data_IF_522080562847
#
_entry.id   IF_522080562847
#
_cell.length_a   1.000
_cell.length_b   1.000
_cell.length_c   1.000
_cell.angle_alpha   90.00
_cell.angle_beta   90.00
_cell.angle_gamma   90.00
#
_symmetry.space_group_name_H-M   'P 1'
#
loop_
_entity.id
_entity.type
_entity.pdbx_description
1 polymer ?
#
# COMPACT_ATOMS: atom_id res chain seq x y z
N UNK A 1 -14.89 -42.50 66.85
CA UNK A 1 -15.34 -41.06 65.84
C UNK A 1 -14.52 -39.96 65.50
N UNK A 2 -13.37 -39.76 66.20
CA UNK A 2 -12.72 -39.09 65.78
C UNK A 2 -11.76 -38.59 64.69
N UNK A 3 -10.90 -40.21 64.26
CA UNK A 3 -10.40 -40.48 63.26
C UNK A 3 -10.86 -40.19 61.83
N UNK A 4 -12.42 -40.20 61.50
CA UNK A 4 -12.76 -40.10 60.60
C UNK A 4 -13.26 -38.35 59.38
N UNK A 5 -12.82 -37.68 60.91
CA UNK A 5 -13.25 -36.02 60.35
C UNK A 5 -11.81 -35.65 59.73
N UNK A 6 -10.77 -36.37 60.19
CA UNK A 6 -9.02 -35.60 59.45
C UNK A 6 -8.54 -36.15 58.40
N UNK A 7 -9.45 -37.02 57.79
CA UNK A 7 -9.42 -37.17 56.18
C UNK A 7 -10.17 -36.58 55.44
N UNK A 8 -11.25 -35.85 55.97
CA UNK A 8 -12.48 -34.97 55.03
C UNK A 8 -11.98 -33.58 55.22
N UNK A 9 -10.95 -33.12 56.07
CA UNK A 9 -10.57 -31.74 55.71
C UNK A 9 -9.34 -31.88 54.85
N UNK A 10 -9.06 -32.81 54.79
CA UNK A 10 -7.69 -32.30 54.22
C UNK A 10 -7.94 -32.07 52.82
N UNK A 11 -9.13 -32.76 51.97
CA UNK A 11 -9.89 -32.86 50.53
C UNK A 11 -10.78 -31.05 50.17
N UNK A 12 -10.59 -30.43 51.99
CA UNK A 12 -10.74 -28.48 51.39
C UNK A 12 -10.16 -27.93 51.55
N UNK A 13 -8.75 -28.07 51.47
CA UNK A 13 -7.63 -26.68 51.33
C UNK A 13 -7.60 -26.59 49.66
N UNK A 14 -7.93 -25.11 49.49
CA UNK A 14 -7.64 -24.39 47.92
C UNK A 14 -6.73 -25.43 47.47
N UNK A 15 -6.85 -26.29 46.55
CA UNK A 15 -5.61 -26.25 45.56
C UNK A 15 -5.18 -25.41 44.79
N UNK A 16 -4.52 -24.69 44.72
CA UNK A 16 -3.15 -23.80 44.26
C UNK A 16 -3.15 -24.53 43.00
N UNK A 17 -4.70 -24.43 42.54
CA UNK A 17 -4.03 -25.12 40.85
C UNK A 17 -3.42 -23.81 40.02
N UNK A 18 -2.07 -24.10 39.71
CA UNK A 18 -0.87 -23.36 38.87
C UNK A 18 -1.87 -23.62 37.58
N UNK A 19 -2.40 -22.63 37.17
CA UNK A 19 -2.94 -22.71 35.81
C UNK A 19 -1.22 -22.11 34.89
N UNK A 20 -1.66 -22.58 33.90
CA UNK A 20 -0.65 -21.89 32.64
C UNK A 20 -0.70 -20.09 32.39
N UNK A 21 0.39 -19.76 32.19
CA UNK A 21 0.30 -18.19 31.78
C UNK A 21 1.00 -17.90 30.85
N UNK A 22 0.74 -17.25 29.97
CA UNK A 22 1.03 -17.12 28.51
C UNK A 22 0.77 -15.62 28.86
N UNK A 23 2.07 -14.61 28.43
CA UNK A 23 2.40 -13.38 27.72
C UNK A 23 3.11 -13.60 26.34
N UNK A 24 2.09 -12.80 25.48
CA UNK A 24 2.12 -12.31 23.94
C UNK A 24 2.88 -10.91 23.52
N UNK A 25 3.59 -10.85 22.71
CA UNK A 25 3.74 -9.28 22.40
C UNK A 25 4.11 -9.81 20.38
N UNK A 26 4.02 -8.29 20.06
CA UNK A 26 3.64 -8.62 18.61
C UNK A 26 4.70 -6.95 18.06
N UNK A 27 5.71 -7.27 17.20
CA UNK A 27 6.19 -5.93 16.92
C UNK A 27 5.61 -5.45 15.80
N UNK A 28 5.29 -4.05 15.34
CA UNK A 28 4.38 -3.30 15.06
C UNK A 28 5.06 -3.97 13.34
N UNK A 29 4.03 -4.15 12.53
CA UNK A 29 4.41 -4.17 10.81
C UNK A 29 4.32 -3.20 10.15
N UNK A 30 5.78 -2.78 9.31
CA UNK A 30 5.64 -1.59 8.60
C UNK A 30 6.31 -1.62 7.39
N UNK A 31 5.43 -1.56 6.26
CA UNK A 31 5.79 -1.59 4.92
C UNK A 31 6.60 -0.56 4.10
N UNK A 32 6.38 0.51 4.77
CA UNK A 32 7.09 1.76 4.52
C UNK A 32 6.69 2.29 3.00
N UNK A 33 7.18 2.90 1.63
CA UNK A 33 6.73 3.49 0.64
C UNK A 33 6.07 2.62 0.23
N UNK A 34 4.63 2.73 -0.35
CA UNK A 34 4.17 1.77 -1.53
C UNK A 34 4.06 2.64 -2.81
N UNK A 35 4.58 2.54 -4.07
CA UNK A 35 4.01 2.84 -5.02
C UNK A 35 2.97 2.14 -5.80
N UNK A 36 1.37 3.10 -5.98
CA UNK A 36 0.59 2.72 -6.02
C UNK A 36 0.11 3.13 -7.90
N UNK A 37 1.23 3.28 -8.39
CA UNK A 37 1.12 2.92 -9.83
C UNK A 37 1.90 2.47 -10.21
N UNK A 38 2.97 1.60 -10.23
CA UNK A 38 3.67 0.48 -10.62
C UNK A 38 2.75 -0.89 -10.24
N UNK A 39 1.60 -0.63 -9.57
CA UNK A 39 0.94 -2.12 -9.43
C UNK A 39 1.38 -3.24 -8.78
N UNK A 40 2.79 -2.69 -8.34
CA UNK A 40 2.91 -4.21 -7.66
C UNK A 40 3.07 -4.23 -6.14
N UNK A 41 2.82 -5.25 -5.93
CA UNK A 41 2.77 -5.76 -4.14
C UNK A 41 4.14 -5.18 -2.97
N UNK A 42 3.23 -4.64 -1.97
CA UNK A 42 4.76 -4.44 -0.92
C UNK A 42 4.68 -5.15 0.33
N UNK A 43 6.03 -6.09 0.56
CA UNK A 43 5.81 -6.98 1.67
C UNK A 43 6.43 -6.58 3.03
N UNK A 44 6.07 -7.01 3.87
CA UNK A 44 7.20 -6.77 5.20
C UNK A 44 6.64 -7.74 5.92
N UNK A 45 7.26 -7.94 7.47
CA UNK A 45 6.99 -8.88 8.29
C UNK A 45 7.11 -8.19 9.69
N UNK A 46 6.44 -9.21 10.87
CA UNK A 46 6.37 -8.90 12.35
C UNK A 46 6.60 -10.10 12.79
N UNK A 47 6.78 -9.95 14.46
CA UNK A 47 7.12 -11.12 15.23
C UNK A 47 6.16 -11.55 16.16
N UNK A 48 5.26 -12.56 16.12
CA UNK A 48 4.81 -12.53 17.80
C UNK A 48 5.67 -13.37 18.21
N UNK A 49 6.10 -12.82 19.70
CA UNK A 49 6.94 -13.97 20.83
C UNK A 49 6.04 -14.24 21.91
N UNK A 50 6.06 -15.66 22.08
CA UNK A 50 5.32 -16.35 23.39
C UNK A 50 6.14 -16.24 24.07
N UNK A 51 5.34 -16.29 25.60
CA UNK A 51 6.60 -16.69 26.99
C UNK A 51 5.50 -17.39 27.36
N UNK A 52 5.34 -18.25 28.34
CA UNK A 52 4.56 -19.50 28.94
C UNK A 52 5.23 -19.62 30.04
N UNK A 53 4.58 -19.36 30.93
CA UNK A 53 5.25 -19.95 32.54
C UNK A 53 3.92 -20.99 32.95
N UNK A 54 4.47 -22.25 33.94
CA UNK A 54 3.36 -23.45 34.29
C UNK A 54 4.29 -24.09 35.18
N UNK A 55 3.33 -24.75 36.49
CA UNK A 55 3.57 -25.45 37.54
C UNK A 55 4.82 -26.37 37.00
N UNK A 56 5.40 -27.52 38.30
CA UNK A 56 6.47 -28.07 37.94
C UNK A 56 5.82 -29.53 37.46
N UNK A 57 4.21 -29.50 37.51
CA UNK A 57 3.34 -30.72 37.10
C UNK A 57 3.70 -30.58 35.74
N UNK A 58 3.32 -29.08 34.93
CA UNK A 58 3.45 -29.22 33.49
C UNK A 58 4.62 -29.48 33.02
N UNK A 59 5.84 -29.50 33.12
CA UNK A 59 6.90 -30.30 32.83
C UNK A 59 6.44 -31.34 31.51
N UNK A 60 6.48 -31.21 30.39
CA UNK A 60 6.25 -32.23 29.18
C UNK A 60 4.90 -32.22 28.30
N UNK A 61 3.62 -31.27 29.24
CA UNK A 61 2.80 -30.99 28.35
C UNK A 61 3.26 -29.88 27.48
N UNK A 62 2.04 -30.52 26.24
CA UNK A 62 2.28 -29.57 24.91
C UNK A 62 1.24 -28.30 25.54
N UNK A 63 1.32 -27.22 24.74
CA UNK A 63 0.27 -25.92 25.06
C UNK A 63 0.05 -25.85 23.74
N UNK A 64 -1.10 -25.59 23.18
CA UNK A 64 -1.79 -24.93 21.86
C UNK A 64 -2.40 -23.75 22.01
N UNK A 65 -1.48 -22.96 21.49
CA UNK A 65 -1.87 -21.73 20.89
C UNK A 65 -2.58 -21.34 20.12
N UNK A 66 -3.46 -20.37 19.73
CA UNK A 66 -4.23 -20.28 18.66
C UNK A 66 -4.80 -18.51 18.69
N UNK A 67 -3.69 -18.06 17.90
CA UNK A 67 -3.59 -16.26 18.30
C UNK A 67 -4.47 -15.59 16.47
N UNK A 68 -5.56 -15.60 17.50
CA UNK A 68 -6.34 -14.94 16.19
C UNK A 68 -6.29 -13.83 15.87
N UNK A 69 -5.89 -13.14 14.49
CA UNK A 69 -6.22 -11.49 14.44
C UNK A 69 -7.94 -11.13 13.40
N UNK A 70 -8.46 -10.51 14.24
CA UNK A 70 -9.78 -10.05 14.27
C UNK A 70 -8.85 -8.93 12.94
N UNK A 71 -10.29 -7.92 12.76
CA UNK A 71 -9.97 -7.03 11.35
C UNK A 71 -8.67 -6.15 11.50
N UNK A 72 -9.06 -5.49 12.82
CA UNK A 72 -8.09 -3.99 13.01
C UNK A 72 -9.22 -2.92 12.46
N UNK A 73 -8.67 -1.86 12.88
CA UNK A 73 -9.09 -0.73 13.15
C UNK A 73 -9.92 -0.27 11.27
N UNK A 74 -9.44 -0.40 10.65
CA UNK A 74 -9.25 -0.36 9.42
C UNK A 74 -10.35 -1.34 8.71
N UNK A 75 -11.09 -2.05 9.23
CA UNK A 75 -11.51 -2.97 9.21
C UNK A 75 -11.08 -4.12 7.32
N UNK A 76 -12.54 -4.76 7.16
CA UNK A 76 -11.64 -5.67 5.45
C UNK A 76 -12.85 -5.40 4.62
N UNK A 77 -12.24 -4.93 3.40
CA UNK A 77 -13.19 -5.13 2.31
C UNK A 77 -13.53 -6.40 1.64
N UNK A 78 -13.11 -8.16 1.94
CA UNK A 78 -13.33 -8.68 1.96
C UNK A 78 -12.49 -10.24 3.13
N UNK A 79 -12.79 -11.70 2.60
CA UNK A 79 -11.54 -12.58 3.23
C UNK A 79 -10.54 -12.18 2.96
N UNK A 80 -9.87 -12.05 1.77
CA UNK A 80 -8.12 -11.86 1.52
C UNK A 80 -8.38 -10.35 1.81
N UNK A 81 -8.53 -9.33 2.07
CA UNK A 81 -7.84 -7.85 2.10
C UNK A 81 -8.66 -7.41 3.45
N UNK A 82 -7.90 -7.06 3.95
CA UNK A 82 -7.84 -6.23 5.37
C UNK A 82 -7.06 -5.00 5.21
N UNK A 83 -7.69 -3.46 5.64
CA UNK A 83 -7.83 -1.94 5.31
C UNK A 83 -7.23 -1.81 6.23
N UNK A 84 -5.87 -0.82 5.75
CA UNK A 84 -5.23 0.20 6.69
C UNK A 84 -6.05 1.55 5.92
N UNK A 85 -6.50 2.59 7.48
CA UNK A 85 -7.18 3.59 6.79
C UNK A 85 -5.87 4.95 6.93
N UNK A 86 -6.35 6.33 5.91
CA UNK A 86 -5.96 7.10 6.03
C UNK A 86 -6.96 8.40 5.93
N UNK A 87 -7.73 8.59 6.57
CA UNK A 87 -9.20 9.50 6.77
C UNK A 87 -10.53 8.19 6.67
N UNK A 88 -10.66 8.55 5.06
CA UNK A 88 -11.85 7.95 4.16
C UNK A 88 -11.02 7.39 3.65
N UNK A 89 -9.72 7.04 3.32
CA UNK A 89 -9.21 6.48 1.81
C UNK A 89 -8.80 5.22 2.26
N UNK A 90 -8.97 4.07 2.05
CA UNK A 90 -8.58 2.34 2.55
C UNK A 90 -7.11 2.08 1.35
N UNK A 91 -6.19 1.93 2.33
CA UNK A 91 -5.30 0.72 1.10
C UNK A 91 -5.03 -0.44 2.01
N UNK A 92 -5.71 -1.71 1.12
CA UNK A 92 -6.02 -2.95 1.04
C UNK A 92 -4.53 -3.64 1.39
N UNK A 93 -4.50 -4.65 2.44
CA UNK A 93 -3.61 -5.54 2.71
C UNK A 93 -3.67 -6.32 3.16
N UNK A 94 -2.60 -7.79 3.21
CA UNK A 94 -2.98 -8.97 4.15
C UNK A 94 -2.09 -9.41 5.02
N UNK A 95 -2.26 -10.16 5.96
CA UNK A 95 -1.51 -10.56 6.93
C UNK A 95 -1.24 -12.41 6.98
N UNK A 96 -0.55 -13.35 6.62
CA UNK A 96 0.16 -14.39 6.13
C UNK A 96 0.40 -15.00 6.68
N UNK A 97 0.20 -16.67 7.16
CA UNK A 97 1.21 -17.49 8.42
C UNK A 97 2.29 -17.92 7.63
N UNK A 98 2.83 -18.01 6.26
CA UNK A 98 3.31 -18.48 5.70
C UNK A 98 3.91 -17.76 4.99
N UNK A 99 5.36 -18.16 4.35
CA UNK A 99 6.45 -17.14 3.85
C UNK A 99 6.00 -17.02 2.48
N UNK A 100 5.31 -17.93 1.68
CA UNK A 100 4.64 -17.45 0.51
C UNK A 100 3.40 -17.17 0.69
N UNK A 101 2.74 -16.47 1.33
CA UNK A 101 1.44 -15.70 1.31
C UNK A 101 0.21 -16.14 0.99
N UNK A 102 0.26 -17.25 1.18
CA UNK A 102 -1.03 -18.37 0.33
C UNK A 102 -2.05 -18.69 1.72
N UNK A 103 -1.41 -18.42 2.61
CA UNK A 103 -2.83 -18.78 3.98
C UNK A 103 -2.69 -17.78 5.14
N UNK A 104 -4.19 -16.72 4.68
CA UNK A 104 -4.61 -15.70 5.54
C UNK A 104 -4.58 -16.20 7.00
N UNK A 105 -4.18 -15.23 7.51
CA UNK A 105 -4.10 -15.18 9.17
C UNK A 105 -5.45 -14.72 9.45
N UNK A 106 -6.24 -15.67 10.20
CA UNK A 106 -7.34 -15.10 10.39
C UNK A 106 -7.73 -15.50 11.92
N UNK A 107 -9.03 -15.30 12.14
CA UNK A 107 -9.54 -15.55 13.57
C UNK A 107 -10.87 -16.92 13.41
N UNK A 108 -10.73 -17.18 14.58
CA UNK A 108 -12.18 -18.10 15.05
C UNK A 108 -13.58 -16.82 14.78
N UNK A 109 -13.31 -15.87 15.08
CA UNK A 109 -14.24 -14.99 15.47
C UNK A 109 -14.69 -13.96 14.53
N UNK A 110 -13.84 -14.57 13.25
CA UNK A 110 -14.17 -13.34 12.00
C UNK A 110 -15.46 -14.25 11.00
N UNK A 111 -15.93 -13.37 10.49
CA UNK A 111 -16.81 -13.91 9.49
C UNK A 111 -16.55 -14.81 8.27
N UNK A 112 -15.71 -14.47 7.74
CA UNK A 112 -14.50 -15.28 6.61
C UNK A 112 -14.50 -16.86 7.41
N UNK A 113 -13.90 -17.39 6.17
CA UNK A 113 -13.01 -18.99 6.18
C UNK A 113 -11.67 -18.93 6.94
N UNK A 114 -11.07 -17.76 6.40
CA UNK A 114 -9.52 -18.05 7.51
C UNK A 114 -9.97 -17.91 8.85
N UNK A 115 -8.86 -18.96 8.92
CA UNK A 115 -8.57 -19.33 10.71
C UNK A 115 -7.07 -18.92 11.12
N UNK A 116 -6.91 -18.62 12.79
CA UNK A 116 -5.78 -18.57 13.44
C UNK A 116 -4.80 -19.88 12.83
N UNK A 117 -3.31 -19.45 12.59
CA UNK A 117 -2.84 -20.61 12.36
C UNK A 117 -2.12 -21.53 13.82
N UNK A 118 -2.23 -22.75 13.69
CA UNK A 118 -2.03 -23.23 15.36
C UNK A 118 -0.33 -23.16 15.65
N UNK A 119 -0.31 -23.24 16.42
CA UNK A 119 1.36 -22.83 17.31
C UNK A 119 1.16 -23.52 18.47
N UNK A 120 2.24 -24.75 18.50
CA UNK A 120 2.73 -26.06 19.50
C UNK A 120 3.86 -25.59 20.41
N UNK A 121 3.75 -25.66 22.09
CA UNK A 121 4.72 -25.63 22.42
C UNK A 121 5.13 -26.67 23.13
N UNK A 122 5.93 -26.97 24.02
CA UNK A 122 6.17 -28.49 24.78
C UNK A 122 7.04 -27.54 25.96
N UNK A 123 6.04 -27.62 27.47
CA UNK A 123 6.80 -26.66 28.58
C UNK A 123 7.46 -27.72 28.85
N UNK A 124 8.73 -26.74 29.01
CA UNK A 124 10.36 -27.49 29.88
C UNK A 124 10.20 -27.35 31.37
N UNK A 125 10.81 -28.13 32.12
CA UNK A 125 10.96 -28.20 33.65
C UNK A 125 12.19 -27.25 33.87
N UNK A 126 12.35 -25.99 34.27
CA UNK A 126 13.17 -25.19 35.04
C UNK A 126 13.41 -24.83 36.42
N UNK A 127 14.73 -25.38 36.96
CA UNK A 127 14.98 -25.08 37.86
C UNK A 127 14.62 -26.21 38.99
N UNK A 128 13.88 -27.29 38.55
CA UNK A 128 13.27 -28.25 39.05
C UNK A 128 11.89 -27.97 40.15
N UNK A 129 11.64 -27.24 40.25
CA UNK A 129 10.11 -25.90 40.64
C UNK A 129 8.92 -25.43 39.38
N UNK A 130 9.54 -24.56 38.46
CA UNK A 130 8.76 -24.56 37.65
C UNK A 130 9.20 -25.02 36.14
N UNK A 131 7.96 -24.90 35.24
CA UNK A 131 8.37 -25.15 33.67
C UNK A 131 7.59 -23.47 32.81
N UNK A 132 8.89 -23.78 32.03
CA UNK A 132 8.85 -22.59 30.82
C UNK A 132 9.11 -23.15 29.41
N UNK A 133 8.47 -22.53 28.16
CA UNK A 133 8.31 -22.67 27.22
C UNK A 133 8.02 -21.14 26.52
N UNK A 134 9.29 -21.27 25.51
CA UNK A 134 8.89 -19.70 24.40
C UNK A 134 9.59 -20.21 22.91
N UNK A 135 8.61 -19.36 22.14
CA UNK A 135 9.07 -19.37 21.02
C UNK A 135 8.32 -18.30 20.33
N UNK A 136 8.14 -18.25 18.96
CA UNK A 136 8.21 -17.42 17.57
C UNK A 136 6.97 -17.50 16.43
N UNK A 137 6.81 -17.02 15.75
CA UNK A 137 5.69 -16.54 14.57
C UNK A 137 6.13 -15.52 13.96
N UNK A 138 6.48 -15.48 12.76
CA UNK A 138 6.32 -14.81 11.47
C UNK A 138 5.19 -14.36 11.53
N UNK A 139 4.92 -12.94 11.33
CA UNK A 139 3.53 -12.74 10.42
C UNK A 139 3.90 -12.00 9.27
N UNK A 140 3.37 -12.36 8.14
CA UNK A 140 3.96 -12.38 6.29
C UNK A 140 3.15 -11.12 5.97
N UNK A 141 3.20 -10.08 5.79
CA UNK A 141 1.81 -8.80 5.20
C UNK A 141 2.41 -8.67 3.91
N UNK A 142 1.15 -8.01 2.89
CA UNK A 142 1.40 -8.05 1.64
C UNK A 142 0.53 -6.69 1.63
N UNK A 143 1.15 -5.53 1.19
CA UNK A 143 0.01 -4.05 0.72
C UNK A 143 -0.26 -4.95 -0.72
N UNK A 144 -1.42 -5.11 -0.50
CA UNK A 144 -1.84 -5.65 -1.92
C UNK A 144 -0.88 -4.56 -3.27
N UNK A 145 -1.46 -5.13 -4.58
CA UNK A 145 -0.84 -4.57 -5.68
C UNK A 145 -2.11 -3.89 -6.56
N UNK A 146 -1.98 -3.08 -7.64
CA UNK A 146 -2.97 -2.79 -8.51
C UNK A 146 -4.32 -1.89 -7.54
N UNK A 147 -3.77 -0.93 -6.97
CA UNK A 147 -4.25 -0.37 -6.14
C UNK A 147 -4.64 1.29 -6.63
N UNK A 148 -4.56 1.55 -7.55
CA UNK A 148 -3.96 3.25 -8.37
C UNK A 148 -5.00 4.34 -7.91
N UNK A 149 -6.08 4.06 -7.66
CA UNK A 149 -7.00 5.11 -6.71
C UNK A 149 -6.54 5.31 -5.37
N UNK A 150 -5.79 4.52 -4.34
CA UNK A 150 -4.96 5.35 -3.09
C UNK A 150 -4.35 6.38 -3.06
N UNK A 151 -4.90 7.06 -2.11
CA UNK A 151 -4.75 8.14 -1.78
C UNK A 151 -3.26 8.67 -1.33
N UNK A 152 -2.56 9.69 -1.73
CA UNK A 152 -0.94 10.09 -0.94
C UNK A 152 -1.77 10.04 0.49
N UNK A 153 -0.82 9.81 1.29
CA UNK A 153 -0.72 9.63 2.64
C UNK A 153 -0.44 8.72 3.75
N UNK A 154 -0.74 8.88 5.03
CA UNK A 154 0.00 7.84 5.31
C UNK A 154 -1.28 7.28 6.35
N UNK A 155 -1.37 5.65 6.16
CA UNK A 155 -2.35 4.40 6.83
C UNK A 155 -1.42 3.60 7.55
N UNK A 156 -2.73 3.84 8.24
CA UNK A 156 -2.48 2.84 9.71
C UNK A 156 -3.94 2.01 9.87
N UNK A 157 -3.32 0.55 10.49
CA UNK A 157 -4.22 -0.44 11.00
C UNK A 157 -4.11 -0.48 12.60
N UNK A 158 -4.96 -0.58 13.61
CA UNK A 158 -4.64 -0.67 15.07
C UNK A 158 -5.03 -2.06 15.16
N UNK A 159 -4.70 -3.18 15.80
CA UNK A 159 -5.44 -4.08 16.10
C UNK A 159 -4.98 -4.07 17.77
N UNK A 160 -6.07 -4.33 18.46
CA UNK A 160 -6.86 -4.10 19.22
C UNK A 160 -6.93 -5.66 20.70
N UNK A 161 -6.90 -5.45 21.85
CA UNK A 161 -7.02 -6.13 22.55
C UNK A 161 -8.31 -7.22 21.95
N UNK A 162 -9.29 -6.80 21.09
CA UNK A 162 -10.41 -7.63 20.85
C UNK A 162 -10.13 -8.20 19.09
N UNK A 163 -8.93 -7.50 18.61
CA UNK A 163 -8.17 -7.95 17.26
C UNK A 163 -7.55 -9.08 17.46
N UNK A 164 -7.03 -9.25 18.81
CA UNK A 164 -5.75 -10.12 18.79
C UNK A 164 -6.11 -11.15 20.33
N UNK A 165 -7.29 -11.63 20.40
CA UNK A 165 -7.62 -12.58 21.18
C UNK A 165 -6.93 -13.71 21.34
N UNK A 166 -5.58 -14.61 21.80
CA UNK A 166 -5.09 -15.35 21.87
C UNK A 166 -5.29 -16.63 22.77
N UNK A 167 -5.84 -17.46 22.06
CA UNK A 167 -6.60 -18.61 22.99
C UNK A 167 -5.08 -19.34 23.27
N UNK A 168 -5.06 -20.46 24.79
CA UNK A 168 -4.20 -20.98 25.14
C UNK A 168 -4.54 -22.29 25.52
N UNK A 169 -4.24 -23.21 25.72
CA UNK A 169 -4.34 -24.32 26.26
C UNK A 169 -4.12 -25.80 26.65
N UNK A 170 -3.78 -26.21 27.81
CA UNK A 170 -2.82 -27.89 27.39
C UNK A 170 -3.82 -28.00 26.78
N UNK A 171 -3.74 -28.55 25.56
CA UNK A 171 -4.31 -29.72 24.13
C UNK A 171 -3.13 -30.31 23.71
N UNK A 172 -4.65 -31.41 23.11
CA UNK A 172 -3.13 -32.55 22.03
C UNK A 172 -3.64 -32.26 20.35
N UNK A 173 -4.76 -31.05 20.67
CA UNK A 173 -5.27 -30.42 19.15
C UNK A 173 -4.62 -29.53 17.83
N UNK A 174 -4.73 -30.18 17.02
CA UNK A 174 -3.48 -29.57 16.11
C UNK A 174 -3.69 -28.43 14.91
N UNK A 175 -5.09 -27.94 15.35
CA UNK A 175 -5.66 -26.91 14.34
C UNK A 175 -6.29 -25.95 15.46
N UNK A 176 -6.92 -24.68 15.30
CA UNK A 176 -7.58 -23.62 15.93
C UNK A 176 -8.97 -23.44 15.11
N UNK A 177 -9.45 -23.96 14.56
CA UNK A 177 -10.94 -24.07 14.26
C UNK A 177 -11.79 -24.17 15.37
N UNK A 178 -11.47 -24.32 16.71
CA UNK A 178 -12.80 -23.86 17.53
C UNK A 178 -11.77 -23.72 18.81
N UNK A 179 -11.14 -22.41 18.94
CA UNK A 179 -10.17 -22.39 19.87
C UNK A 179 -10.78 -22.12 21.22
N UNK A 180 -10.53 -22.66 22.68
CA UNK A 180 -10.46 -22.61 24.06
C UNK A 180 -9.73 -22.60 24.85
N UNK A 181 -9.43 -21.74 26.17
CA UNK A 181 -8.86 -21.82 27.05
C UNK A 181 -8.55 -20.70 27.85
N UNK A 182 -7.23 -19.97 28.54
CA UNK A 182 -7.32 -18.66 28.92
C UNK A 182 -6.55 -17.80 27.42
N UNK A 183 -6.94 -16.74 27.64
CA UNK A 183 -6.32 -15.85 26.37
C UNK A 183 -5.92 -14.53 26.85
N UNK A 184 -4.61 -14.50 26.26
CA UNK A 184 -3.84 -13.10 26.26
C UNK A 184 -4.21 -12.61 24.86
N UNK A 185 -3.49 -11.36 25.00
CA UNK A 185 -3.53 -10.65 24.29
C UNK A 185 -2.09 -9.75 23.80
N UNK A 186 -1.65 -8.97 22.40
CA UNK A 186 -0.73 -8.49 21.84
C UNK A 186 -1.29 -7.50 20.87
N UNK A 187 -1.53 -6.29 21.66
CA UNK A 187 -2.00 -4.92 20.26
C UNK A 187 -0.81 -4.64 19.91
N UNK A 188 -0.25 -4.12 18.77
CA UNK A 188 0.23 -3.95 17.48
C UNK A 188 -0.48 -3.40 16.75
N UNK A 189 0.45 -2.26 15.41
CA UNK A 189 -0.38 -1.86 14.29
C UNK A 189 0.27 -2.37 13.20
N UNK A 190 0.05 -1.91 12.18
CA UNK A 190 0.06 -2.11 10.70
C UNK A 190 0.41 -0.69 10.20
N UNK A 191 1.32 -0.20 9.62
CA UNK A 191 1.65 0.87 8.46
C UNK A 191 1.84 0.71 7.38
N UNK A 192 1.53 1.85 6.68
CA UNK A 192 2.31 2.12 5.25
C UNK A 192 2.21 3.64 4.80
N UNK A 193 3.22 4.13 3.86
CA UNK A 193 3.07 5.35 3.37
C UNK A 193 2.83 5.78 1.61
N UNK A 194 1.80 6.33 1.21
CA UNK A 194 1.75 6.12 -0.39
C UNK A 194 2.17 7.71 -0.23
N UNK A 195 3.34 7.67 -1.27
CA UNK A 195 3.73 9.34 -1.68
C UNK A 195 3.33 9.36 -2.59
N UNK A 196 3.06 10.76 -3.04
CA UNK A 196 2.62 11.43 -4.11
C UNK A 196 3.86 10.97 -5.55
N UNK A 197 3.30 10.72 -6.70
CA UNK A 197 3.70 10.06 -7.40
C UNK A 197 3.16 10.63 -9.13
N UNK A 198 4.00 10.85 -9.84
CA UNK A 198 3.57 11.08 -11.53
C UNK A 198 4.38 10.56 -12.79
N UNK A 199 3.40 9.51 -13.13
CA UNK A 199 4.58 9.59 -14.70
C UNK A 199 3.87 10.43 -15.61
N UNK A 200 4.69 10.67 -17.06
CA UNK A 200 4.53 11.34 -18.11
C UNK A 200 4.57 10.49 -19.12
N UNK A 201 3.75 10.66 -20.22
CA UNK A 201 3.95 9.85 -21.20
C UNK A 201 3.66 10.90 -22.48
N UNK A 202 4.11 11.00 -24.30
CA UNK A 202 4.13 11.84 -24.92
C UNK A 202 3.93 11.31 -26.05
N UNK A 203 2.81 11.97 -26.59
CA UNK A 203 2.69 11.25 -28.20
C UNK A 203 3.24 12.83 -28.73
N UNK A 204 4.14 12.51 -29.97
CA UNK A 204 4.81 13.73 -30.68
C UNK A 204 3.22 14.64 -31.94
N UNK A 205 3.64 15.53 -31.52
CA UNK A 205 2.85 16.49 -32.55
C UNK A 205 3.55 16.43 -34.46
N UNK A 206 2.90 15.75 -35.32
CA UNK A 206 3.66 15.78 -36.51
C UNK A 206 2.22 16.27 -37.38
N UNK A 207 3.04 17.46 -37.99
CA UNK A 207 2.29 18.60 -39.04
C UNK A 207 2.52 17.52 -40.57
N UNK A 208 2.94 16.70 -40.51
CA UNK A 208 3.17 15.72 -42.13
C UNK A 208 3.86 16.67 -43.12
N UNK A 209 3.43 16.43 -44.26
CA UNK A 209 4.01 16.23 -45.49
C UNK A 209 3.50 17.93 -46.07
N UNK A 210 4.13 18.94 -45.95
CA UNK A 210 3.27 20.59 -46.17
C UNK A 210 3.81 20.85 -47.72
N UNK A 211 3.43 21.55 -48.47
CA UNK A 211 3.81 22.32 -49.85
C UNK A 211 3.92 23.71 -49.31
N UNK A 212 3.11 24.49 -49.83
CA UNK A 212 3.23 25.92 -49.18
C UNK A 212 2.53 26.66 -48.26
N UNK A 213 3.05 27.06 -47.51
CA UNK A 213 2.94 27.43 -46.08
C UNK A 213 2.12 29.14 -46.02
N UNK A 214 0.84 28.74 -47.00
CA UNK A 214 -0.21 30.03 -46.78
C UNK A 214 -1.92 29.85 -46.01
N UNK A 215 -1.89 28.84 -45.65
CA UNK A 215 -3.07 28.64 -44.53
C UNK A 215 -2.01 27.80 -43.60
N UNK A 216 -2.98 27.63 -42.49
CA UNK A 216 -2.79 27.28 -41.45
C UNK A 216 -2.58 25.97 -41.32
N UNK A 217 -1.95 25.32 -40.90
CA UNK A 217 -1.28 23.41 -40.79
C UNK A 217 -1.68 23.40 -39.48
N UNK A 218 -2.73 22.14 -39.24
CA UNK A 218 -3.37 21.78 -37.63
C UNK A 218 -2.77 20.42 -37.41
N UNK A 219 -2.30 20.17 -36.56
CA UNK A 219 -2.14 19.10 -36.21
C UNK A 219 -2.54 18.73 -34.59
N UNK A 220 -2.09 17.49 -33.93
CA UNK A 220 -2.38 16.88 -32.58
C UNK A 220 -1.53 16.13 -32.16
N UNK A 221 -1.22 16.43 -30.89
CA UNK A 221 -0.51 15.19 -29.54
C UNK A 221 -1.03 15.13 -28.67
N UNK A 222 -0.19 14.39 -27.71
CA UNK A 222 -1.01 14.28 -26.11
C UNK A 222 -0.20 14.51 -25.63
N UNK A 223 0.24 14.98 -23.85
CA UNK A 223 0.88 14.74 -22.94
C UNK A 223 -0.20 13.98 -21.78
N UNK A 224 0.06 12.73 -21.51
CA UNK A 224 -0.64 11.53 -20.42
C UNK A 224 -0.32 11.59 -19.04
N UNK A 225 -0.85 12.29 -18.48
CA UNK A 225 -0.08 12.28 -16.75
C UNK A 225 -1.01 11.59 -16.14
N UNK A 226 -0.45 10.53 -15.18
CA UNK A 226 -0.61 9.41 -14.43
C UNK A 226 -0.43 9.52 -13.34
N UNK A 227 -1.01 10.37 -12.07
CA UNK A 227 -0.76 10.41 -10.81
C UNK A 227 -1.14 9.69 -9.81
N UNK A 228 -0.74 9.81 -8.37
CA UNK A 228 -1.28 9.32 -7.35
C UNK A 228 -2.24 10.51 -7.13
N UNK A 229 -3.80 9.65 -6.65
CA UNK A 229 -4.87 10.07 -6.20
C UNK A 229 -4.81 11.22 -5.26
N UNK A 230 -5.65 12.41 -5.66
CA UNK A 230 -5.24 13.87 -4.74
C UNK A 230 -3.81 14.15 -5.15
N UNK A 231 -2.80 14.10 -5.63
CA UNK A 231 -1.73 14.77 -6.03
C UNK A 231 -2.50 15.81 -6.78
N UNK A 232 -2.01 17.17 -6.51
CA UNK A 232 -1.95 18.20 -7.37
C UNK A 232 -1.02 18.29 -8.74
N UNK A 233 -1.11 18.52 -9.96
CA UNK A 233 0.89 18.76 -10.35
C UNK A 233 -0.14 20.15 -11.53
N UNK A 234 0.95 20.51 -11.86
CA UNK A 234 0.99 21.37 -13.35
C UNK A 234 1.88 21.00 -14.31
N UNK A 235 1.24 20.60 -15.47
CA UNK A 235 2.22 21.18 -17.19
C UNK A 235 2.22 21.73 -17.30
N UNK A 236 3.87 22.03 -17.80
CA UNK A 236 4.24 23.34 -18.74
C UNK A 236 4.93 22.66 -19.34
N UNK A 237 5.36 23.36 -20.73
CA UNK A 237 5.83 23.26 -21.75
C UNK A 237 6.94 24.38 -22.42
N UNK A 238 7.87 24.12 -22.24
CA UNK A 238 9.25 25.18 -22.68
C UNK A 238 8.77 26.08 -24.32
N UNK A 239 10.04 26.90 -24.55
CA UNK A 239 9.41 27.14 -25.71
C UNK A 239 10.34 27.06 -27.22
N UNK A 240 10.48 25.10 -27.03
CA UNK A 240 11.55 24.44 -28.24
C UNK A 240 12.79 24.46 -27.20
N UNK A 241 13.77 24.56 -28.92
CA UNK A 241 14.94 24.42 -28.53
C UNK A 241 15.33 26.31 -29.35
N UNK A 242 14.75 27.21 -29.59
CA UNK A 242 14.69 28.25 -29.32
C UNK A 242 14.25 29.10 -28.75
N UNK A 243 13.75 28.36 -27.52
CA UNK A 243 13.47 29.28 -25.84
C UNK A 243 12.58 30.26 -26.53
N UNK A 244 11.32 30.15 -27.68
CA UNK A 244 10.94 31.10 -27.66
C UNK A 244 9.16 31.25 -26.87
N UNK A 245 8.19 32.17 -27.22
CA UNK A 245 7.09 31.67 -26.47
C UNK A 245 6.21 31.27 -26.84
N UNK A 246 5.30 30.64 -26.25
CA UNK A 246 4.15 29.55 -26.56
C UNK A 246 3.77 29.08 -28.10
N UNK A 247 3.52 29.99 -28.69
CA UNK A 247 2.81 30.58 -30.26
C UNK A 247 4.05 31.00 -30.80
N UNK A 248 4.73 31.19 -30.69
CA UNK A 248 6.14 31.38 -31.46
C UNK A 248 7.50 30.60 -31.57
N UNK A 249 7.33 28.94 -31.17
CA UNK A 249 8.22 27.95 -31.14
C UNK A 249 8.71 27.72 -33.09
N UNK A 250 9.44 27.36 -32.39
CA UNK A 250 10.56 27.10 -34.04
C UNK A 250 11.02 26.01 -34.19
N UNK A 251 10.49 25.28 -35.56
CA UNK A 251 11.34 23.87 -35.48
C UNK A 251 12.26 24.11 -36.99
N UNK A 252 13.46 23.62 -36.62
CA UNK A 252 14.47 23.57 -37.61
C UNK A 252 15.38 23.07 -38.33
N UNK A 253 15.88 23.46 -39.76
CA UNK A 253 16.72 22.86 -40.70
C UNK A 253 18.12 23.35 -40.92
N UNK A 254 18.87 23.05 -40.01
CA UNK A 254 19.77 24.10 -40.08
C UNK A 254 19.60 25.53 -39.48
N UNK A 255 19.63 26.50 -40.63
CA UNK A 255 19.49 27.58 -39.77
C UNK A 255 18.17 28.06 -40.45
N UNK A 256 17.45 27.30 -41.42
CA UNK A 256 16.02 27.71 -42.05
C UNK A 256 14.70 26.88 -40.72
N UNK A 257 13.50 28.17 -40.28
CA UNK A 257 13.54 27.33 -39.20
C UNK A 257 11.36 27.43 -39.69
N UNK A 258 10.83 26.88 -39.26
CA UNK A 258 9.37 26.76 -39.27
C UNK A 258 8.52 27.42 -38.41
N UNK A 259 7.90 28.35 -38.15
CA UNK A 259 7.29 29.07 -36.80
C UNK A 259 5.77 28.37 -36.48
N UNK A 260 5.64 27.44 -35.05
CA UNK A 260 4.48 26.81 -34.95
C UNK A 260 4.35 27.33 -33.11
N UNK A 261 3.04 27.21 -33.34
CA UNK A 261 2.41 27.28 -31.54
C UNK A 261 1.54 26.13 -31.11
N UNK A 262 1.83 25.77 -30.10
CA UNK A 262 1.01 24.86 -29.54
C UNK A 262 -0.26 25.08 -28.21
N UNK A 263 -1.41 25.12 -28.34
CA UNK A 263 -2.52 25.19 -27.58
C UNK A 263 -3.12 24.39 -26.48
N UNK A 264 -3.66 24.85 -25.84
CA UNK A 264 -4.92 23.85 -24.81
C UNK A 264 -5.97 23.69 -25.28
N UNK A 265 -6.34 24.37 -26.07
CA UNK A 265 -7.84 24.00 -27.03
C UNK A 265 -7.64 23.88 -28.38
N UNK A 266 -8.84 23.51 -28.94
CA UNK A 266 -9.19 23.12 -29.83
C UNK A 266 -9.72 24.47 -31.13
N UNK A 267 -9.73 25.25 -30.46
CA UNK A 267 -9.88 26.92 -30.87
C UNK A 267 -8.57 27.22 -31.30
N UNK A 268 -7.08 26.83 -30.43
CA UNK A 268 -6.45 27.52 -30.54
C UNK A 268 -6.37 29.10 -29.99
N UNK A 269 -6.91 29.11 -29.05
CA UNK A 269 -6.91 30.37 -28.52
C UNK A 269 -6.12 30.57 -27.21
N UNK A 270 -5.60 29.27 -26.70
CA UNK A 270 -5.27 29.54 -25.21
C UNK A 270 -3.52 28.71 -25.57
N UNK A 271 -2.77 29.43 -25.47
CA UNK A 271 -1.47 28.72 -25.72
C UNK A 271 -0.97 27.46 -24.46
N UNK A 272 -0.45 26.63 -24.78
CA UNK A 272 0.04 26.06 -24.14
C UNK A 272 1.43 26.43 -23.78
N UNK A 273 2.40 27.06 -22.94
CA UNK A 273 3.57 27.16 -22.28
C UNK A 273 4.27 26.79 -20.94
N UNK A 274 4.88 27.52 -20.70
CA UNK A 274 5.45 27.44 -19.36
C UNK A 274 5.04 29.29 -18.34
N UNK A 275 5.82 28.84 -17.10
CA UNK A 275 5.68 29.75 -16.04
C UNK A 275 5.60 31.34 -16.47
N UNK A 276 6.50 31.34 -17.50
CA UNK A 276 7.33 32.52 -17.99
C UNK A 276 5.90 33.58 -19.04
N UNK A 277 4.95 32.54 -19.50
CA UNK A 277 3.46 33.04 -20.01
C UNK A 277 2.44 32.72 -18.85
N UNK A 278 1.84 33.80 -18.06
CA UNK A 278 1.13 33.44 -16.93
C UNK A 278 -0.32 33.08 -17.81
N UNK A 279 -0.83 31.83 -16.80
CA UNK A 279 -2.23 31.04 -17.50
C UNK A 279 -1.56 30.39 -18.79
N UNK A 280 -0.87 30.45 -19.05
CA UNK A 280 -0.48 28.99 -20.25
C UNK A 280 0.02 27.40 -19.74
N UNK A 281 0.06 26.93 -18.18
CA UNK A 281 0.32 26.19 -18.33
C UNK A 281 -1.19 25.43 -17.78
N UNK A 282 -1.16 24.18 -17.59
CA UNK A 282 -2.69 23.47 -17.15
C UNK A 282 -2.34 22.80 -15.92
N UNK A 283 -3.29 23.03 -15.30
CA UNK A 283 -2.96 22.18 -13.70
C UNK A 283 -4.12 21.02 -13.68
N UNK A 284 -3.53 19.98 -12.97
CA UNK A 284 -4.78 19.23 -12.45
C UNK A 284 -4.48 18.58 -11.43
N UNK A 285 -5.19 17.33 -11.37
CA UNK A 285 -5.70 16.67 -9.74
C UNK A 285 -5.37 15.48 -10.32
N UNK A 286 -4.78 14.57 -10.22
CA UNK A 286 -4.42 12.80 -9.86
C UNK A 286 -5.51 12.41 -9.81
N UNK A 287 -5.61 10.92 -10.59
CA UNK A 287 -6.77 10.69 -10.04
C UNK A 287 -6.53 8.80 -10.12
N UNK A 288 -5.33 8.63 -10.09
CA UNK A 288 -4.42 7.63 -9.92
C UNK A 288 -4.56 6.47 -11.43
N UNK A 289 -5.22 7.14 -12.32
CA UNK A 289 -5.73 6.91 -13.57
C UNK A 289 -4.59 7.72 -14.32
N UNK A 290 -4.54 7.10 -15.79
CA UNK A 290 -4.22 7.72 -17.08
C UNK A 290 -5.07 9.32 -17.50
N UNK A 291 -4.66 10.23 -17.56
CA UNK A 291 -5.41 11.56 -17.73
C UNK A 291 -4.73 12.25 -18.90
N UNK A 292 -5.49 11.90 -19.80
CA UNK A 292 -5.08 12.70 -21.49
C UNK A 292 -5.82 14.16 -21.45
N UNK A 293 -4.27 14.83 -21.98
CA UNK A 293 -4.60 16.08 -22.10
C UNK A 293 -4.15 16.45 -24.03
N UNK A 294 -4.94 16.97 -24.73
CA UNK A 294 -4.75 16.65 -25.90
C UNK A 294 -3.76 18.16 -26.26
N UNK A 295 -2.61 18.11 -27.23
CA UNK A 295 -1.91 18.93 -27.25
C UNK A 295 -2.35 19.65 -28.84
N UNK A 296 -2.98 20.68 -28.93
CA UNK A 296 -3.26 21.08 -30.01
C UNK A 296 -2.38 22.18 -30.65
N UNK A 297 -1.60 21.70 -32.28
CA UNK A 297 -0.56 22.24 -32.99
C UNK A 297 -1.17 23.08 -33.84
N UNK A 298 -0.49 24.28 -34.30
CA UNK A 298 -0.48 25.09 -35.39
C UNK A 298 0.88 25.61 -35.97
N UNK A 299 1.13 25.33 -37.03
CA UNK A 299 2.00 26.33 -38.37
C UNK A 299 0.92 27.50 -39.10
N UNK A 300 0.96 28.47 -38.71
CA UNK A 300 0.38 29.64 -39.11
C UNK A 300 1.03 29.61 -40.68
N UNK A 301 0.52 30.70 -41.50
CA UNK A 301 0.96 31.23 -42.73
C UNK A 301 1.75 31.42 -42.90
N UNK A 302 3.22 31.92 -43.67
CA UNK A 302 4.16 32.09 -43.04
C UNK A 302 5.06 32.17 -44.62
N UNK A 303 6.45 32.46 -44.67
CA UNK A 303 7.13 32.13 -46.01
C UNK A 303 7.66 31.13 -46.19
N UNK A 304 7.30 29.88 -46.90
CA UNK A 304 7.63 28.69 -46.90
C UNK A 304 8.91 28.81 -47.12
N UNK A 305 9.51 28.17 -46.27
CA UNK A 305 11.87 27.84 -46.44
C UNK A 305 11.59 26.75 -47.50
N UNK A 306 13.38 26.22 -47.26
CA UNK A 306 13.15 25.20 -48.67
C UNK A 306 12.85 23.89 -48.30
N UNK A 307 12.47 23.07 -49.12
CA UNK A 307 12.07 21.57 -48.79
C UNK A 307 13.15 20.74 -47.93
N UNK A 308 12.35 19.95 -46.90
CA UNK A 308 13.25 19.53 -45.89
C UNK A 308 12.14 19.30 -44.78
N UNK A 309 13.47 18.59 -43.88
CA UNK A 309 13.14 18.02 -42.17
C UNK A 309 12.85 19.15 -41.36
N UNK A 310 11.94 19.79 -40.95
CA UNK A 310 11.60 20.35 -40.04
C UNK A 310 11.74 19.71 -38.15
N UNK A 311 12.44 19.76 -37.14
CA UNK A 311 12.33 19.98 -36.06
C UNK A 311 12.31 20.30 -34.96
N UNK A 312 11.90 20.16 -34.17
CA UNK A 312 11.79 20.97 -32.64
C UNK A 312 11.65 20.03 -31.76
N UNK A 313 12.66 20.19 -30.46
CA UNK A 313 12.58 19.51 -29.20
C UNK A 313 11.71 20.31 -28.07
N UNK A 314 10.68 19.90 -27.93
CA UNK A 314 9.73 20.62 -26.41
C UNK A 314 10.29 19.93 -25.30
N UNK A 315 10.19 20.63 -24.13
CA UNK A 315 10.36 19.68 -22.99
C UNK A 315 9.20 19.93 -22.12
N UNK A 316 8.44 18.89 -21.69
CA UNK A 316 7.42 18.96 -20.54
C UNK A 316 8.00 18.75 -19.58
N UNK A 317 7.79 19.69 -18.70
CA UNK A 317 7.68 19.71 -17.37
C UNK A 317 6.58 19.24 -16.75
N UNK A 318 6.08 17.96 -15.42
CA UNK A 318 5.52 17.96 -14.65
C UNK A 318 5.75 18.04 -13.47
N UNK A 319 5.35 19.39 -12.42
CA UNK A 319 5.59 19.77 -11.28
C UNK A 319 4.73 19.15 -10.16
N UNK A 320 4.61 18.03 -9.28
CA UNK A 320 4.10 17.74 -8.21
C UNK A 320 4.23 17.89 -6.49
#
# INVERSE_FOLDING_TARGET
MFRSIAFLLVALLPSLAFAQTCNFTVTNMNFGAVDTLSGNPVTSTATLNISCTGGLLDGGRRILICPNLGLGSGGASSATARQMVSGTNPLNYQIYSDSGRTVVWGSSTWSYPSRAPAFAMTMTILGGILSAATGSMTLYGTVLGSQPTAAAGAFTSNFSTTDTSFYYSYSSATNCDSPSGSVGTAPFSVSASVAANCLVSIQNVNFGTQGVLHTNVDATGSVTATCTQGTTYTISLNGGNASAAPTARKMSKGTETVTYGLYKDSNRSQPWGDANTPGSTVAGTGTGTAQLLTVYGRVPPQTTPSPGSYTDTVVVTLTY
#
